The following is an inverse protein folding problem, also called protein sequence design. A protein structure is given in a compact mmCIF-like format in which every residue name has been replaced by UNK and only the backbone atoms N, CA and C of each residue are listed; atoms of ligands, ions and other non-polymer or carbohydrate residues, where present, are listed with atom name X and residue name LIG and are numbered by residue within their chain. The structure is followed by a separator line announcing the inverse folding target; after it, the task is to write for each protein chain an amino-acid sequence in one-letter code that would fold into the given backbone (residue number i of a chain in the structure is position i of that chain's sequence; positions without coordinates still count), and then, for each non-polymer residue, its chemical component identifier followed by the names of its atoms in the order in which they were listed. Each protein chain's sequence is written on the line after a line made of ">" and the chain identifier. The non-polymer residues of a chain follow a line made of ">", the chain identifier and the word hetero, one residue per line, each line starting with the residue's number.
data_IF_018899194772
#
_entry.id   IF_018899194772
#
_cell.length_a   1.000
_cell.length_b   1.000
_cell.length_c   1.000
_cell.angle_alpha   90.00
_cell.angle_beta   90.00
_cell.angle_gamma   90.00
#
_symmetry.space_group_name_H-M   'P 1'
#
loop_
_entity.id
_entity.type
_entity.pdbx_description
1 polymer ?
#
# COMPACT_ATOMS: atom_id res chain seq x y z
N UNK A 1 19.36 -30.16 -2.91
CA UNK A 1 18.93 -29.62 -4.00
C UNK A 1 17.88 -28.52 -3.72
N UNK A 2 18.37 -27.00 -3.95
CA UNK A 2 17.20 -26.31 -3.58
C UNK A 2 16.26 -26.26 -4.43
N UNK A 3 15.06 -26.06 -4.56
CA UNK A 3 13.97 -26.31 -5.51
C UNK A 3 13.44 -24.86 -6.22
N UNK A 4 12.86 -25.10 -7.42
CA UNK A 4 12.82 -23.97 -8.59
C UNK A 4 11.63 -23.82 -8.79
N UNK A 5 10.99 -22.47 -8.85
CA UNK A 5 9.97 -22.08 -8.87
C UNK A 5 9.34 -21.16 -10.36
N UNK A 6 8.78 -21.48 -11.03
CA UNK A 6 8.69 -20.88 -11.98
C UNK A 6 8.22 -19.41 -12.20
N UNK A 7 7.86 -18.02 -12.76
CA UNK A 7 6.89 -17.14 -12.95
C UNK A 7 5.58 -17.46 -12.24
N UNK A 8 4.91 -18.49 -12.83
CA UNK A 8 3.91 -18.86 -12.89
C UNK A 8 3.55 -19.12 -11.24
N UNK A 9 4.61 -19.71 -10.71
CA UNK A 9 4.35 -20.41 -9.29
C UNK A 9 4.29 -19.59 -8.45
N UNK A 10 5.05 -18.65 -7.99
CA UNK A 10 6.01 -17.33 -7.81
C UNK A 10 4.55 -16.17 -7.71
N UNK A 11 3.82 -16.41 -8.95
CA UNK A 11 2.44 -15.55 -8.82
C UNK A 11 1.91 -16.06 -8.42
N UNK A 12 1.32 -17.58 -8.20
CA UNK A 12 0.37 -18.11 -7.22
C UNK A 12 0.58 -17.96 -5.96
N UNK A 13 1.60 -18.05 -5.63
CA UNK A 13 1.96 -17.85 -4.07
C UNK A 13 1.80 -16.11 -3.66
N UNK A 14 2.14 -15.78 -4.40
CA UNK A 14 2.02 -14.21 -4.25
C UNK A 14 0.42 -14.17 -3.56
N UNK A 15 -0.19 -14.24 -5.22
CA UNK A 15 -2.00 -13.92 -4.97
C UNK A 15 -2.56 -14.65 -4.32
N UNK A 16 -2.47 -16.08 -3.52
CA UNK A 16 -2.40 -16.73 -2.13
C UNK A 16 -2.55 -16.08 -1.00
N UNK A 17 -1.57 -15.75 -0.50
CA UNK A 17 -0.65 -14.40 0.14
C UNK A 17 -2.21 -13.70 0.07
N UNK A 18 -2.32 -12.68 -0.62
CA UNK A 18 -2.98 -11.67 -0.81
C UNK A 18 -4.69 -11.46 -1.00
N UNK A 19 -5.11 -12.93 -0.76
CA UNK A 19 -6.58 -13.21 -0.82
C UNK A 19 -6.63 -12.73 -2.57
N UNK A 20 -5.88 -13.16 -3.37
CA UNK A 20 -6.36 -13.09 -5.01
C UNK A 20 -7.00 -14.07 -5.69
N UNK A 21 -6.60 -14.99 -5.30
CA UNK A 21 -7.18 -16.26 -5.75
C UNK A 21 -8.44 -16.68 -5.42
N UNK A 22 -9.02 -16.74 -4.45
CA UNK A 22 -10.48 -16.49 -3.55
C UNK A 22 -10.52 -15.07 -2.43
N UNK A 23 -11.30 -14.87 -2.57
CA UNK A 23 -11.94 -13.50 -1.60
C UNK A 23 -11.95 -14.60 -0.16
N UNK A 24 -11.49 -13.63 1.01
CA UNK A 24 -11.69 -14.39 2.11
C UNK A 24 -12.27 -13.91 3.37
N UNK A 25 -13.25 -14.73 3.83
CA UNK A 25 -13.87 -14.24 5.45
C UNK A 25 -13.20 -13.40 6.61
N UNK A 26 -12.20 -12.96 6.85
CA UNK A 26 -11.57 -12.62 7.51
C UNK A 26 -11.69 -11.67 8.25
N UNK A 27 -11.33 -10.65 9.17
CA UNK A 27 -11.69 -9.46 9.59
C UNK A 27 -10.74 -8.57 9.25
N UNK A 28 -11.41 -7.32 8.87
CA UNK A 28 -10.71 -6.07 8.10
C UNK A 28 -9.30 -5.51 8.50
N UNK A 29 -8.96 -5.85 9.93
CA UNK A 29 -7.96 -5.96 9.99
C UNK A 29 -6.41 -6.20 10.59
N UNK A 30 -7.01 -7.96 10.46
CA UNK A 30 -6.62 -9.38 9.85
C UNK A 30 -5.97 -9.02 8.46
N UNK A 31 -6.84 -8.24 7.37
CA UNK A 31 -6.89 -8.16 6.05
C UNK A 31 -5.62 -7.53 6.14
N UNK A 32 -5.73 -6.28 6.07
CA UNK A 32 -4.84 -5.21 6.37
C UNK A 32 -3.20 -5.84 7.17
N UNK A 33 -3.01 -6.45 7.97
CA UNK A 33 -2.06 -6.72 8.78
C UNK A 33 -1.18 -8.07 7.49
N UNK A 34 -2.38 -8.95 6.86
CA UNK A 34 -1.66 -9.90 6.20
C UNK A 34 -1.53 -9.18 4.71
N UNK A 35 -1.89 -8.31 4.65
CA UNK A 35 -1.55 -7.62 3.43
C UNK A 35 -0.25 -6.68 3.15
N UNK A 36 0.35 -6.30 4.60
CA UNK A 36 1.64 -5.43 5.37
C UNK A 36 1.27 -3.90 4.57
N UNK A 37 0.05 -3.45 5.43
CA UNK A 37 -0.39 -2.52 4.81
C UNK A 37 -1.34 -2.40 3.21
N UNK A 38 -1.97 -1.17 3.23
CA UNK A 38 -2.30 -0.89 1.66
C UNK A 38 -2.13 0.79 1.13
N UNK A 39 -1.57 0.82 0.46
CA UNK A 39 -0.77 2.08 -0.29
C UNK A 39 -2.41 3.05 0.06
N UNK A 40 -2.26 4.19 0.66
CA UNK A 40 -3.53 5.04 1.20
C UNK A 40 -3.08 6.25 0.83
N UNK A 41 -2.07 6.75 -0.61
CA UNK A 41 -1.86 8.41 -0.92
C UNK A 41 -3.56 8.85 -0.99
N UNK A 42 -4.09 8.03 -1.78
CA UNK A 42 -5.51 8.63 -2.17
C UNK A 42 -6.37 7.85 -0.83
N UNK A 43 -7.51 8.30 -0.38
CA UNK A 43 -8.39 7.87 0.67
C UNK A 43 -9.07 6.58 0.16
N UNK A 44 -9.84 6.34 -1.54
CA UNK A 44 -10.64 5.69 -2.07
C UNK A 44 -9.61 4.03 -2.16
N UNK A 45 -8.68 4.17 -2.51
CA UNK A 45 -8.15 2.89 -3.12
C UNK A 45 -8.04 1.57 -1.85
N UNK A 46 -7.58 1.96 -0.45
CA UNK A 46 -7.75 0.69 0.17
C UNK A 46 -9.28 0.24 0.51
N UNK A 47 -10.37 1.15 0.17
CA UNK A 47 -11.47 0.43 0.34
C UNK A 47 -11.96 -0.61 -1.17
N UNK A 48 -11.28 -0.23 -1.90
CA UNK A 48 -11.67 -1.12 -3.23
C UNK A 48 -10.76 -1.89 -3.35
N UNK A 49 -9.46 -1.67 -2.68
CA UNK A 49 -8.45 -3.17 -2.80
C UNK A 49 -8.76 -4.18 -1.76
N UNK A 50 -9.15 -3.94 -0.54
CA UNK A 50 -10.06 -4.54 0.98
C UNK A 50 -11.29 -5.53 -0.32
N UNK A 51 -12.23 -4.42 -0.67
CA UNK A 51 -13.40 -5.28 -1.68
C UNK A 51 -12.81 -6.26 -2.12
N UNK A 52 -11.30 -6.31 -3.26
CA UNK A 52 -11.02 -7.27 -4.35
C UNK A 52 -10.87 -8.62 -3.61
N UNK A 53 -10.36 -8.47 -1.89
CA UNK A 53 -9.58 -9.27 -1.52
C UNK A 53 -10.81 -9.92 -0.16
N UNK A 54 -11.91 -9.28 0.06
CA UNK A 54 -12.55 -9.74 1.35
C UNK A 54 -14.01 -10.31 0.89
N UNK A 55 -14.02 -11.36 1.63
CA UNK A 55 -15.74 -11.40 1.30
C UNK A 55 -16.39 -11.02 2.04
N UNK A 56 -17.99 -10.28 1.52
CA UNK A 56 -18.73 -9.53 1.94
C UNK A 56 -18.45 -8.44 2.74
N UNK A 57 -17.39 -7.53 2.68
CA UNK A 57 -16.51 -6.55 2.85
C UNK A 57 -17.45 -5.40 2.10
N UNK A 58 -17.79 -4.20 3.42
CA UNK A 58 -18.65 -3.06 3.71
C UNK A 58 -18.07 -2.02 3.61
N UNK A 59 -18.40 -0.80 3.27
CA UNK A 59 -17.62 0.71 3.84
C UNK A 59 -17.63 0.84 5.40
N UNK A 60 -19.19 0.49 5.98
CA UNK A 60 -18.94 0.34 7.33
C UNK A 60 -17.61 -0.20 8.34
N UNK A 61 -17.07 -1.32 7.62
CA UNK A 61 -16.17 -2.32 8.49
C UNK A 61 -14.75 -1.85 8.60
N UNK A 62 -14.83 -1.02 7.21
CA UNK A 62 -13.13 -0.12 7.50
C UNK A 62 -13.28 1.00 7.88
N UNK A 63 -14.51 1.93 8.34
CA UNK A 63 -14.59 2.93 9.25
C UNK A 63 -14.89 2.84 10.45
N UNK A 64 -15.16 1.32 11.31
CA UNK A 64 -15.33 1.13 12.21
C UNK A 64 -13.99 0.77 12.79
N UNK A 65 -12.87 0.17 12.08
CA UNK A 65 -11.76 0.27 12.04
C UNK A 65 -10.81 0.97 12.40
N UNK A 66 -11.19 2.21 11.86
CA UNK A 66 -10.80 3.49 11.76
C UNK A 66 -10.93 4.15 12.97
N UNK A 67 -12.14 4.55 13.03
CA UNK A 67 -12.56 4.76 14.48
C UNK A 67 -12.52 4.24 15.62
N UNK A 68 -12.16 3.20 15.51
CA UNK A 68 -11.56 2.09 16.92
C UNK A 68 -10.22 2.14 17.02
N UNK A 69 -9.63 2.91 16.13
CA UNK A 69 -8.14 3.07 15.55
C UNK A 69 -7.33 1.94 16.13
N UNK A 70 -7.82 0.62 15.38
CA UNK A 70 -7.15 -0.51 15.24
C UNK A 70 -6.40 -0.50 13.71
N UNK A 71 -6.76 0.41 12.75
CA UNK A 71 -6.10 0.92 11.76
C UNK A 71 -6.02 2.22 11.49
N UNK A 72 -4.91 2.67 11.51
CA UNK A 72 -4.40 3.85 11.06
C UNK A 72 -3.71 4.07 9.68
N UNK A 73 -4.22 5.79 8.91
CA UNK A 73 -3.85 5.61 7.62
C UNK A 73 -2.26 6.87 7.91
N UNK A 74 -1.04 6.58 7.89
CA UNK A 74 0.01 6.82 8.15
C UNK A 74 1.12 7.27 7.08
N UNK A 75 2.50 7.77 7.62
CA UNK A 75 3.14 7.68 6.65
C UNK A 75 4.00 6.79 6.93
N UNK A 76 4.39 5.42 6.04
CA UNK A 76 5.23 4.90 6.23
C UNK A 76 5.91 3.95 5.00
N UNK A 77 6.39 2.94 4.28
CA UNK A 77 7.25 2.60 3.31
C UNK A 77 7.37 3.86 2.24
N UNK A 78 8.68 3.91 1.85
CA UNK A 78 9.01 4.92 0.99
C UNK A 78 8.68 5.83 1.05
N UNK A 79 7.88 6.64 1.95
CA UNK A 79 7.44 8.42 2.56
C UNK A 79 6.52 8.20 1.94
N UNK A 80 5.44 7.47 1.88
CA UNK A 80 3.60 7.93 1.40
C UNK A 80 2.89 6.96 2.22
N UNK A 81 1.83 7.74 2.44
CA UNK A 81 0.39 7.34 3.01
C UNK A 81 0.60 5.56 2.62
N UNK A 82 -0.19 4.89 4.18
CA UNK A 82 -0.57 3.78 3.87
C UNK A 82 -1.33 3.14 5.03
N UNK A 83 -2.70 2.75 4.75
CA UNK A 83 -3.58 1.49 5.98
C UNK A 83 -2.48 0.75 6.36
N UNK A 84 -2.61 0.65 7.51
CA UNK A 84 -1.59 -0.47 8.30
C UNK A 84 -2.62 -0.10 9.22
N UNK A 85 -2.60 -1.76 10.40
CA UNK A 85 -2.67 -1.55 11.84
C UNK A 85 -2.18 -1.34 12.56
N UNK A 86 -2.77 -0.63 13.76
CA UNK A 86 -2.32 0.46 15.02
C UNK A 86 -0.70 -0.69 15.33
N UNK A 87 -0.77 -1.84 15.49
CA UNK A 87 0.03 -2.79 16.14
C UNK A 87 1.49 -2.94 14.88
N UNK A 88 1.09 -2.70 13.83
CA UNK A 88 2.39 -2.73 13.04
C UNK A 88 2.92 -0.98 12.72
N UNK A 89 2.09 -0.16 12.61
CA UNK A 89 2.43 0.92 12.98
C UNK A 89 3.32 1.14 14.33
N UNK A 90 3.17 0.81 15.19
CA UNK A 90 3.61 1.00 16.20
C UNK A 90 5.13 0.28 16.61
N UNK A 91 4.72 -0.56 15.83
CA UNK A 91 6.22 -1.70 15.92
C UNK A 91 7.49 -1.68 14.77
N UNK A 92 6.92 -1.38 13.62
CA UNK A 92 7.40 -1.15 12.67
C UNK A 92 8.24 0.18 11.69
N UNK A 93 7.01 1.09 12.33
CA UNK A 93 7.67 2.41 12.12
C UNK A 93 8.89 3.11 11.72
N UNK A 94 9.68 2.75 13.23
CA UNK A 94 11.08 2.86 13.64
C UNK A 94 11.98 2.70 12.41
N UNK A 95 11.82 1.21 11.99
CA UNK A 95 12.53 0.68 11.11
C UNK A 95 12.67 1.34 9.67
N UNK A 96 11.92 2.02 9.49
CA UNK A 96 11.71 2.81 8.54
C UNK A 96 12.19 4.53 8.23
N UNK A 97 12.78 4.68 9.37
CA UNK A 97 13.00 6.00 9.87
C UNK A 97 14.34 6.59 8.75
N UNK A 98 14.97 5.08 8.55
CA UNK A 98 16.15 5.54 7.60
C UNK A 98 15.41 5.95 6.28
N UNK A 99 14.86 5.59 5.77
CA UNK A 99 13.99 5.99 4.22
C UNK A 99 14.17 7.15 4.41
N UNK A 100 12.71 7.70 5.39
CA UNK A 100 12.24 9.15 5.48
C UNK A 100 13.13 9.89 5.47
N UNK A 101 14.12 9.76 6.70
CA UNK A 101 15.58 10.95 6.57
C UNK A 101 16.26 10.74 5.53
N UNK A 102 16.33 10.09 4.71
CA UNK A 102 16.78 9.73 3.13
C UNK A 102 16.24 10.98 2.43
N UNK A 103 14.88 10.51 2.62
CA UNK A 103 13.92 11.02 1.42
C UNK A 103 13.51 12.88 1.55
N UNK A 104 14.39 13.48 3.16
CA UNK A 104 14.54 14.54 2.91
C UNK A 104 15.61 15.40 2.21
N UNK A 105 16.22 14.46 1.46
CA UNK A 105 17.48 14.82 0.60
C UNK A 105 16.91 15.47 -1.11
N UNK A 106 15.04 15.01 -0.72
CA UNK A 106 14.37 15.46 -2.18
C UNK A 106 14.14 16.81 -1.58
N UNK A 107 14.40 17.74 -0.54
CA UNK A 107 14.14 19.45 -0.34
C UNK A 107 14.94 19.54 -1.38
N UNK A 108 16.58 19.61 -1.58
CA UNK A 108 17.61 20.52 -2.04
C UNK A 108 17.74 21.58 -1.52
N UNK A 109 18.01 22.47 -2.14
CA UNK A 109 17.88 24.40 -1.54
C UNK A 109 16.51 24.55 -0.51
N UNK A 110 15.78 23.64 -0.45
CA UNK A 110 14.18 24.07 -0.17
C UNK A 110 14.68 23.94 1.22
N UNK A 111 15.92 22.91 1.76
CA UNK A 111 16.09 22.73 3.10
C UNK A 111 17.04 23.99 3.66
N UNK A 112 17.51 24.72 2.94
CA UNK A 112 18.47 25.69 3.40
C UNK A 112 17.73 26.45 4.65
N UNK A 113 18.68 26.26 5.82
CA UNK A 113 18.19 27.22 7.26
C UNK A 113 17.18 26.00 8.18
N UNK A 114 16.75 25.14 7.42
CA UNK A 114 16.30 23.71 8.11
C UNK A 114 16.81 23.41 9.63
N UNK A 115 16.73 24.26 10.65
CA UNK A 115 16.91 23.41 12.06
C UNK A 115 15.58 22.36 12.47
N UNK A 116 16.05 20.93 11.87
CA UNK A 116 15.33 19.91 12.04
C UNK A 116 14.62 19.63 13.52
N UNK A 117 15.72 19.78 14.57
CA UNK A 117 15.22 19.41 15.73
C UNK A 117 14.37 20.40 16.56
N UNK A 118 14.57 21.86 16.49
CA UNK A 118 14.01 22.84 16.59
C UNK A 118 12.59 22.49 15.95
N UNK A 119 12.56 22.27 14.94
CA UNK A 119 11.10 22.54 13.96
C UNK A 119 10.55 20.96 14.51
N UNK A 120 11.04 20.24 14.85
CA UNK A 120 10.15 19.03 15.47
C UNK A 120 9.37 19.24 16.89
N UNK A 121 10.26 19.71 17.50
CA UNK A 121 9.81 20.35 19.17
C UNK A 121 9.01 21.48 18.80
N UNK A 122 8.65 22.26 18.15
CA UNK A 122 7.78 22.94 18.18
C UNK A 122 6.17 22.30 17.57
N UNK A 123 6.52 21.93 16.23
CA UNK A 123 5.52 20.79 15.63
C UNK A 123 4.61 19.84 16.82
N UNK A 124 5.59 19.24 17.47
CA UNK A 124 4.85 18.34 18.55
C UNK A 124 4.39 19.43 19.58
N UNK A 125 4.46 20.55 20.06
CA UNK A 125 3.92 20.97 20.84
C UNK A 125 2.35 22.04 19.90
N UNK A 126 2.18 22.37 18.67
CA UNK A 126 1.23 22.47 18.26
C UNK A 126 0.07 20.95 17.83
N UNK A 127 0.62 20.35 18.15
CA UNK A 127 0.14 18.56 17.70
C UNK A 127 -0.53 18.51 18.91
N UNK A 128 0.20 18.77 20.11
CA UNK A 128 -0.31 18.47 21.81
C UNK A 128 -1.82 19.40 21.84
N UNK A 129 -1.53 20.66 21.49
CA UNK A 129 -2.87 21.33 21.53
C UNK A 129 -4.25 20.48 20.98
N UNK A 130 -3.96 20.44 19.91
CA UNK A 130 -4.94 19.74 18.65
C UNK A 130 -4.63 19.23 17.59
N UNK A 131 -5.14 18.10 16.94
CA UNK A 131 -5.15 17.79 15.55
C UNK A 131 -4.83 18.86 14.37
N UNK A 132 -4.42 19.22 13.24
CA UNK A 132 -3.80 20.26 12.94
C UNK A 132 -4.24 19.74 11.04
N UNK A 133 -4.72 20.51 9.81
CA UNK A 133 -4.09 20.00 8.86
C UNK A 133 -2.82 20.44 8.96
N UNK A 134 -2.20 19.69 7.67
CA UNK A 134 -0.54 20.61 6.77
C UNK A 134 -0.77 21.83 6.70
N UNK A 135 -1.82 22.30 6.63
CA UNK A 135 -1.71 24.06 5.48
C UNK A 135 -2.24 24.55 7.29
N UNK A 136 -2.76 24.75 7.98
CA UNK A 136 -2.41 25.06 9.43
C UNK A 136 -1.35 25.24 9.85
N UNK A 137 -0.83 23.57 10.33
CA UNK A 137 0.67 23.25 10.85
C UNK A 137 1.24 24.14 10.03
N UNK A 138 1.61 24.33 8.39
CA UNK A 138 2.71 25.27 7.91
C UNK A 138 2.59 26.80 8.60
N UNK A 139 1.84 27.36 8.41
CA UNK A 139 1.57 28.16 8.36
C UNK A 139 2.08 28.91 9.88
N UNK A 140 1.85 28.60 10.83
CA UNK A 140 2.09 27.88 12.16
C UNK A 140 3.68 27.77 12.31
N UNK A 141 4.05 27.31 12.17
CA UNK A 141 5.68 27.08 11.74
C UNK A 141 6.46 27.95 10.99
N UNK A 142 5.69 28.60 10.22
CA UNK A 142 6.58 29.79 9.49
C UNK A 142 6.64 31.17 9.99
N UNK A 143 5.55 31.64 11.52
CA UNK A 143 5.25 32.39 12.14
C UNK A 143 6.95 32.12 13.01
N UNK A 144 7.21 30.90 13.63
CA UNK A 144 8.45 30.63 14.06
C UNK A 144 9.81 30.32 13.35
N UNK A 145 9.84 30.20 12.03
CA UNK A 145 10.84 29.75 10.87
C UNK A 145 10.67 30.45 10.12
N UNK A 146 10.68 32.28 9.84
CA UNK A 146 10.37 32.41 8.75
C UNK A 146 11.11 32.51 7.75
N UNK A 147 12.07 32.69 7.90
CA UNK A 147 13.49 32.25 6.74
C UNK A 147 13.47 30.76 5.90
N UNK A 148 12.69 29.70 6.47
CA UNK A 148 13.10 28.60 6.11
C UNK A 148 11.59 28.24 4.92
N UNK A 149 11.95 27.54 4.06
CA UNK A 149 10.57 27.14 3.16
C UNK A 149 9.19 26.67 3.98
N UNK A 150 8.55 27.21 3.77
CA UNK A 150 7.03 26.78 4.22
C UNK A 150 7.06 24.92 4.13
N UNK A 151 7.45 24.64 2.70
CA UNK A 151 7.13 23.43 2.34
C UNK A 151 8.32 22.42 2.62
N UNK A 152 9.56 22.85 3.21
CA UNK A 152 10.37 21.97 3.65
C UNK A 152 10.21 21.94 5.35
N UNK A 153 9.23 22.69 5.94
CA UNK A 153 8.29 22.43 7.13
C UNK A 153 8.01 21.39 6.96
N UNK A 154 6.86 21.67 6.41
CA UNK A 154 5.51 20.73 6.86
C UNK A 154 6.26 19.28 6.49
N UNK A 155 6.87 19.00 5.13
CA UNK A 155 7.56 17.69 4.39
C UNK A 155 8.92 16.95 5.68
N UNK A 156 9.99 18.18 6.59
CA UNK A 156 10.03 17.41 7.83
C UNK A 156 9.59 16.52 8.55
N UNK A 157 8.38 17.40 8.94
CA UNK A 157 7.24 16.94 10.06
C UNK A 157 6.45 15.77 9.77
N UNK A 158 6.08 15.47 8.11
CA UNK A 158 5.83 14.26 7.78
C UNK A 158 6.76 13.31 7.89
N UNK A 159 7.91 13.84 7.41
CA UNK A 159 8.84 12.13 7.84
C UNK A 159 9.52 11.94 9.14
N UNK A 160 9.51 12.99 9.38
CA UNK A 160 10.63 12.56 11.15
C UNK A 160 9.55 12.41 12.14
N UNK A 161 8.38 12.82 12.15
CA UNK A 161 7.57 12.88 13.06
C UNK A 161 6.30 11.51 13.21
N UNK A 162 6.24 10.87 14.26
CA UNK A 162 5.16 9.49 14.09
C UNK A 162 3.95 10.84 14.09
N UNK A 163 2.62 10.59 13.36
CA UNK A 163 1.63 11.20 12.85
C UNK A 163 0.65 9.90 12.27
N UNK A 164 -0.53 10.48 12.72
CA UNK A 164 -1.38 9.26 11.70
C UNK A 164 -2.46 10.42 11.50
N UNK A 165 -3.02 9.73 10.75
CA UNK A 165 -4.30 11.07 9.98
C UNK A 165 -5.67 10.63 11.06
N UNK A 166 -6.47 11.92 11.12
CA UNK A 166 -7.76 11.94 11.74
C UNK A 166 -8.75 10.90 10.81
N UNK A 167 -9.32 10.43 10.71
CA UNK A 167 -10.60 9.56 10.16
C UNK A 167 -11.97 10.25 10.18
N UNK A 168 -12.43 10.84 9.32
CA UNK A 168 -14.11 11.92 9.35
C UNK A 168 -14.94 10.56 9.14
N UNK A 169 -16.30 11.22 8.66
CA UNK A 169 -17.49 10.93 8.23
C UNK A 169 -16.99 10.51 6.37
N UNK A 170 -16.58 11.31 6.07
CA UNK A 170 -16.20 11.06 4.51
C UNK A 170 -16.53 10.08 3.97
N UNK A 171 -17.46 9.55 2.97
CA UNK A 171 -17.58 8.47 2.60
C UNK A 171 -16.09 7.24 2.12
N UNK A 172 -14.87 7.78 1.89
CA UNK A 172 -13.30 7.31 2.05
C UNK A 172 -12.70 7.49 3.05
N UNK A 173 -13.30 7.42 4.53
CA UNK A 173 -13.22 8.27 5.74
C UNK A 173 -11.92 9.17 5.98
N UNK A 174 -11.57 9.62 4.84
CA UNK A 174 -11.04 11.41 5.06
C UNK A 174 -10.99 12.11 4.37
N UNK A 175 -11.63 13.08 4.64
CA UNK A 175 -11.34 14.68 3.67
C UNK A 175 -9.92 14.63 3.10
N UNK A 176 -10.06 15.48 1.69
CA UNK A 176 -9.30 16.14 0.59
C UNK A 176 -8.14 16.43 1.84
N UNK A 177 -8.60 17.37 2.76
CA UNK A 177 -7.42 18.16 3.64
C UNK A 177 -7.66 17.54 5.05
N UNK A 178 -7.46 16.73 5.32
CA UNK A 178 -6.86 15.65 6.88
C UNK A 178 -6.31 16.43 7.66
N UNK A 179 -6.88 16.42 8.79
CA UNK A 179 -5.77 16.50 10.08
C UNK A 179 -4.99 15.36 10.71
N UNK A 180 -3.85 15.82 11.22
CA UNK A 180 -3.15 14.70 11.86
C UNK A 180 -3.16 14.87 13.46
N UNK A 181 -2.38 14.03 13.81
CA UNK A 181 -2.07 13.71 15.24
C UNK A 181 -1.25 13.27 15.69
N UNK A 182 -0.15 13.71 16.69
CA UNK A 182 0.62 12.34 17.18
C UNK A 182 -0.08 11.33 17.35
N UNK A 183 0.95 10.40 16.78
CA UNK A 183 0.59 8.90 17.03
C UNK A 183 0.30 8.30 18.11
N UNK A 184 1.34 8.78 19.13
CA UNK A 184 1.14 8.36 20.47
C UNK A 184 0.15 8.80 21.77
N UNK A 185 -0.66 9.70 21.15
CA UNK A 185 -1.48 10.59 22.06
C UNK A 185 -2.63 9.80 21.41
N UNK A 186 -2.97 9.65 20.03
CA UNK A 186 -3.92 8.94 19.00
C UNK A 186 -4.29 7.83 19.32
N UNK A 187 -2.55 6.60 19.91
CA UNK A 187 -3.19 5.17 19.81
C UNK A 187 -2.86 5.05 21.46
N UNK A 188 -2.68 5.88 22.25
CA UNK A 188 -2.21 5.80 23.54
C UNK A 188 -1.00 4.90 23.82
N UNK A 189 -0.26 4.84 22.98
CA UNK A 189 0.88 3.69 23.08
C UNK A 189 2.15 5.24 21.72
N UNK A 190 3.15 5.11 22.40
CA UNK A 190 4.47 5.41 20.88
C UNK A 190 4.99 4.35 20.14
N UNK A 191 5.18 4.73 18.77
CA UNK A 191 6.07 3.61 18.39
C UNK A 191 7.58 3.93 18.71
N UNK A 192 7.40 1.98 19.01
CA UNK A 192 8.64 1.53 19.06
C UNK A 192 10.16 2.27 18.99
N UNK A 193 10.63 3.14 19.25
CA UNK A 193 12.11 3.61 19.20
C UNK A 193 13.17 2.98 18.48
N UNK A 194 12.87 1.29 19.17
CA UNK A 194 13.54 -0.05 18.24
C UNK A 194 13.60 0.27 17.01
N UNK A 195 14.67 -0.41 16.21
CA UNK A 195 14.85 -0.85 14.74
C UNK A 195 13.97 -2.13 14.37
N UNK A 196 13.24 -2.23 14.07
CA UNK A 196 12.84 -3.65 14.21
C UNK A 196 12.97 -4.84 12.32
N UNK A 197 14.05 -4.37 11.48
CA UNK A 197 13.93 -4.34 10.80
C UNK A 197 14.18 -5.81 10.10
N UNK A 198 14.11 -6.98 11.27
CA UNK A 198 13.88 -8.78 10.85
C UNK A 198 12.31 -8.61 11.05
N UNK A 199 11.48 -7.96 11.63
CA UNK A 199 10.02 -8.43 12.08
C UNK A 199 9.50 -7.63 10.55
N UNK A 200 10.03 -6.46 10.26
CA UNK A 200 9.91 -5.88 9.03
C UNK A 200 9.74 -6.75 7.42
N UNK A 201 11.17 -7.53 7.50
CA UNK A 201 11.40 -8.64 5.98
C UNK A 201 10.17 -9.67 6.64
N UNK A 202 9.75 -10.35 7.82
CA UNK A 202 9.21 -10.97 7.93
C UNK A 202 8.02 -10.90 7.53
N UNK A 203 7.32 -9.61 8.07
CA UNK A 203 6.32 -8.93 7.54
C UNK A 203 6.11 -9.48 5.85
N UNK A 204 7.37 -8.39 5.00
CA UNK A 204 7.14 -8.38 3.81
C UNK A 204 7.16 -10.06 3.12
N UNK A 205 7.91 -11.26 3.72
CA UNK A 205 7.93 -12.20 3.32
C UNK A 205 6.14 -13.27 3.20
N UNK A 206 5.67 -12.59 4.46
CA UNK A 206 4.60 -13.01 4.95
C UNK A 206 3.40 -12.64 3.52
N UNK A 207 3.50 -11.44 3.18
CA UNK A 207 2.06 -10.97 2.30
C UNK A 207 3.10 -11.28 1.27
N UNK A 208 4.33 -11.31 0.83
CA UNK A 208 4.48 -10.92 -0.89
C UNK A 208 5.93 -12.51 -1.30
N UNK A 209 6.50 -13.33 -0.75
CA UNK A 209 7.09 -14.40 -0.56
C UNK A 209 6.33 -14.81 -1.43
N UNK A 210 7.34 -16.20 -2.17
CA UNK A 210 9.21 -15.96 -2.36
C UNK A 210 9.64 -14.73 -2.96
N UNK A 211 10.76 -14.81 -1.89
CA UNK A 211 10.95 -13.11 -2.61
C UNK A 211 12.55 -12.78 -2.43
N UNK A 212 13.42 -12.18 -3.19
CA UNK A 212 14.75 -11.75 -3.19
C UNK A 212 15.09 -10.86 -1.99
N UNK A 213 16.25 -10.36 -1.97
CA UNK A 213 16.76 -9.29 -1.21
C UNK A 213 16.37 -7.76 -2.06
N UNK A 214 16.28 -8.03 -2.99
CA UNK A 214 15.85 -6.69 -3.98
C UNK A 214 14.49 -6.48 -4.21
N UNK A 215 13.94 -7.64 -3.91
CA UNK A 215 12.48 -7.15 -3.97
C UNK A 215 11.76 -6.35 -2.31
N UNK A 216 12.09 -7.52 -1.11
CA UNK A 216 12.05 -6.24 0.05
C UNK A 216 12.27 -5.27 -0.09
N UNK A 217 13.78 -5.16 -0.66
CA UNK A 217 14.42 -3.34 -0.69
C UNK A 217 13.52 -2.54 -1.32
N UNK A 218 13.11 -2.78 -2.77
CA UNK A 218 12.15 -2.08 -3.37
C UNK A 218 10.67 -1.80 -3.06
N UNK A 219 10.39 -2.61 -1.88
CA UNK A 219 8.99 -2.80 -1.39
C UNK A 219 9.13 -1.72 0.01
N UNK A 220 10.40 -1.97 0.98
CA UNK A 220 10.54 -0.92 2.05
C UNK A 220 11.39 0.12 1.80
N UNK A 221 12.80 -0.03 0.64
CA UNK A 221 13.33 1.53 0.63
C UNK A 221 14.60 1.27 1.62
N UNK A 222 14.65 0.21 2.17
CA UNK A 222 15.71 -0.45 3.07
C UNK A 222 16.12 -1.68 2.25
N UNK A 223 18.02 -1.91 2.65
CA UNK A 223 18.13 -2.52 2.47
C UNK A 223 17.79 -4.07 3.20
N UNK A 224 17.47 -5.14 2.62
CA UNK A 224 17.09 -6.12 3.44
C UNK A 224 18.06 -7.63 3.37
N UNK A 225 19.15 -7.69 2.93
CA UNK A 225 20.30 -8.83 2.39
C UNK A 225 20.31 -9.08 3.78
N UNK A 226 20.98 -8.51 4.74
CA UNK A 226 21.62 -8.80 5.97
C UNK A 226 20.25 -8.79 7.11
N UNK A 227 18.97 -8.90 7.29
CA UNK A 227 18.30 -9.02 7.66
C UNK A 227 17.80 -10.86 7.35
N UNK A 228 18.09 -10.63 6.10
CA UNK A 228 17.47 -12.27 5.55
C UNK A 228 18.48 -13.34 5.58
N UNK A 229 19.72 -13.04 5.77
CA UNK A 229 21.14 -13.77 6.47
C UNK A 229 20.70 -14.12 8.20
N UNK A 230 20.62 -12.88 8.32
CA UNK A 230 20.05 -13.65 9.89
C UNK A 230 19.09 -14.32 10.22
N UNK A 231 18.07 -13.93 9.50
CA UNK A 231 16.45 -14.74 9.27
C UNK A 231 16.93 -16.35 8.43
N UNK A 232 17.63 -16.59 8.53
CA UNK A 232 17.79 -18.12 6.91
C UNK A 232 17.38 -19.30 8.08
N UNK A 233 17.96 -19.62 8.92
CA UNK A 233 17.86 -20.31 9.54
C UNK A 233 16.67 -20.74 10.03
N UNK A 234 15.45 -19.68 9.81
CA UNK A 234 14.16 -20.38 9.98
C UNK A 234 13.14 -19.90 8.86
N UNK A 235 13.75 -20.02 7.30
CA UNK A 235 13.33 -19.87 6.53
C UNK A 235 13.69 -20.53 5.49
N UNK A 236 12.76 -20.63 4.83
CA UNK A 236 12.97 -21.63 3.23
C UNK A 236 13.37 -21.16 2.40
N UNK A 237 14.53 -21.90 1.77
CA UNK A 237 15.03 -21.25 0.68
C UNK A 237 14.84 -22.02 -0.85
N UNK A 238 14.33 -20.93 -1.82
CA UNK A 238 13.97 -21.39 -3.01
C UNK A 238 14.85 -20.92 -4.27
N UNK A 239 15.00 -21.34 -5.10
CA UNK A 239 15.67 -20.31 -6.91
C UNK A 239 14.20 -20.34 -7.41
N UNK A 240 14.52 -19.20 -8.34
CA UNK A 240 14.11 -18.62 -9.74
C UNK A 240 14.59 -19.61 -10.91
N UNK A 241 14.02 -19.43 -12.09
CA UNK A 241 14.47 -20.27 -13.19
C UNK A 241 15.62 -19.30 -13.85
N UNK A 242 15.83 -18.31 -12.80
CA UNK A 242 17.28 -17.82 -13.09
C UNK A 242 18.80 -17.91 -12.46
N UNK A 243 18.13 -18.87 -11.36
CA UNK A 243 18.79 -19.32 -9.93
C UNK A 243 18.98 -18.47 -9.07
N UNK A 244 18.58 -17.48 -9.24
CA UNK A 244 18.65 -16.53 -8.02
C UNK A 244 17.23 -17.04 -7.02
N UNK A 245 18.06 -16.80 -5.45
CA UNK A 245 18.06 -17.09 -4.32
C UNK A 245 16.47 -16.73 -4.01
N UNK A 246 15.88 -17.02 -3.56
CA UNK A 246 14.45 -16.71 -2.51
C UNK A 246 14.23 -17.05 -1.62
N UNK A 247 13.85 -16.79 -0.50
CA UNK A 247 13.27 -16.49 0.56
C UNK A 247 12.11 -16.61 0.89
N UNK A 248 11.38 -17.15 1.76
CA UNK A 248 9.95 -17.45 2.53
C UNK A 248 9.85 -18.68 3.70
N UNK A 249 8.52 -17.78 4.40
CA UNK A 249 8.08 -18.26 5.39
C UNK A 249 8.29 -19.72 5.01
N UNK A 250 8.28 -20.85 5.96
CA UNK A 250 8.12 -22.22 5.77
C UNK A 250 6.88 -22.76 5.52
N UNK A 251 5.58 -22.29 6.17
CA UNK A 251 4.21 -22.76 6.27
C UNK A 251 3.49 -21.66 5.25
N UNK A 252 4.59 -20.85 4.55
CA UNK A 252 3.44 -19.53 3.94
C UNK A 252 2.97 -20.45 2.42
N UNK A 253 1.85 -20.32 1.61
CA UNK A 253 0.87 -20.52 0.99
C UNK A 253 1.68 -20.85 -0.31
N UNK A 254 2.26 -22.11 -1.13
CA UNK A 254 2.90 -21.86 -2.45
C UNK A 254 2.12 -22.89 -3.72
N UNK A 255 0.86 -22.71 -3.58
CA UNK A 255 -0.13 -23.31 -4.56
C UNK A 255 0.70 -23.48 -5.74
N UNK A 256 0.42 -24.27 -7.18
CA UNK A 256 0.96 -24.66 -8.37
C UNK A 256 0.82 -23.47 -8.93
N UNK A 257 1.56 -23.66 -10.38
CA UNK A 257 1.54 -22.21 -11.13
C UNK A 257 0.41 -22.60 -11.90
N UNK A 258 -0.78 -24.20 -12.20
CA UNK A 258 -1.34 -24.23 -12.87
C UNK A 258 -2.53 -23.72 -12.08
N UNK A 259 -3.10 -23.62 -10.78
CA UNK A 259 -3.71 -22.95 -10.20
C UNK A 259 -4.50 -22.00 -10.97
N UNK A 260 -5.82 -21.92 -11.32
CA UNK A 260 -6.63 -21.09 -11.74
C UNK A 260 -6.31 -19.72 -10.58
N UNK A 261 -6.08 -18.42 -11.58
CA UNK A 261 -6.41 -17.10 -10.57
C UNK A 261 -7.68 -16.49 -11.61
N UNK A 262 -8.70 -15.90 -10.66
CA UNK A 262 -9.71 -15.24 -11.08
C UNK A 262 -9.79 -13.90 -12.19
N UNK A 263 -10.54 -13.07 -12.42
CA UNK A 263 -9.95 -11.56 -12.56
C UNK A 263 -10.35 -10.92 -11.66
N UNK A 264 -9.32 -9.66 -11.32
CA UNK A 264 -9.73 -9.00 -10.56
C UNK A 264 -9.88 -7.46 -10.64
N UNK A 265 -10.14 -6.65 -10.01
CA UNK A 265 -9.50 -5.17 -10.04
C UNK A 265 -8.47 -4.84 -8.72
N UNK A 266 -7.73 -4.07 -9.07
CA UNK A 266 -6.15 -3.05 -8.44
C UNK A 266 -6.85 -2.03 -8.58
N UNK A 267 -7.19 -1.42 -7.37
CA UNK A 267 -7.35 0.01 -7.44
C UNK A 267 -5.71 0.54 -7.76
N UNK A 268 -5.48 2.06 -7.93
CA UNK A 268 -4.33 2.39 -7.93
C UNK A 268 -3.48 2.33 -7.04
N UNK A 269 -2.36 2.12 -6.86
CA UNK A 269 -1.53 2.38 -5.67
C UNK A 269 -1.28 0.89 -5.61
N UNK A 270 -2.29 -0.29 -5.60
CA UNK A 270 -2.23 -1.20 -4.74
C UNK A 270 -0.77 -1.70 -5.08
N UNK A 271 -0.49 -2.16 -3.51
CA UNK A 271 1.09 -2.86 -3.09
C UNK A 271 1.35 -4.00 -4.52
N UNK A 272 0.69 -4.71 -5.04
CA UNK A 272 0.82 -5.84 -5.95
C UNK A 272 1.81 -5.54 -7.30
N UNK A 273 1.52 -4.30 -7.45
CA UNK A 273 2.75 -4.17 -8.68
C UNK A 273 3.57 -3.22 -8.28
N UNK A 274 3.77 -2.95 -7.00
CA UNK A 274 5.08 -2.34 -6.51
C UNK A 274 5.87 -2.96 -5.51
N UNK A 275 5.28 -4.27 -5.09
CA UNK A 275 5.81 -5.37 -4.18
C UNK A 275 7.32 -5.74 -4.63
N UNK A 276 7.81 -6.21 -5.83
CA UNK A 276 8.90 -6.77 -6.36
C UNK A 276 9.80 -5.66 -7.42
N UNK A 277 10.84 -6.07 -6.92
CA UNK A 277 12.31 -5.24 -7.69
C UNK A 277 11.80 -5.80 -9.31
N UNK A 278 11.62 -7.20 -9.25
CA UNK A 278 11.09 -7.84 -10.60
C UNK A 278 9.81 -7.75 -10.73
N UNK A 279 8.81 -7.17 -11.42
CA UNK A 279 7.68 -6.87 -11.74
C UNK A 279 7.21 -7.33 -12.41
N UNK A 280 7.94 -8.66 -13.35
CA UNK A 280 7.21 -9.69 -14.03
C UNK A 280 6.65 -10.63 -13.38
N UNK A 281 6.60 -10.38 -11.87
CA UNK A 281 5.71 -11.58 -10.86
C UNK A 281 4.23 -11.17 -11.00
N UNK A 282 3.82 -9.95 -12.01
CA UNK A 282 2.61 -9.63 -12.24
C UNK A 282 2.02 -8.69 -13.68
N UNK A 283 3.31 -7.73 -13.87
CA UNK A 283 3.13 -7.11 -15.03
C UNK A 283 4.14 -7.59 -15.94
N UNK A 284 4.11 -7.78 -17.34
CA UNK A 284 4.52 -8.36 -18.24
C UNK A 284 6.21 -7.17 -18.74
N UNK A 285 7.14 -7.52 -19.12
CA UNK A 285 7.83 -5.87 -19.26
C UNK A 285 7.18 -5.56 -20.45
N UNK A 286 6.86 -5.82 -21.16
CA UNK A 286 6.04 -5.28 -22.38
C UNK A 286 4.78 -3.98 -22.46
N UNK A 287 4.09 -4.20 -20.73
CA UNK A 287 2.87 -3.44 -20.44
C UNK A 287 3.34 -3.03 -19.72
N UNK A 288 4.76 -2.50 -18.61
CA UNK A 288 4.87 -2.11 -17.62
C UNK A 288 5.16 -0.36 -17.68
N UNK A 289 5.14 -0.06 -18.80
CA UNK A 289 5.51 1.68 -19.10
C UNK A 289 3.85 2.64 -19.53
N UNK A 290 2.83 1.29 -19.36
CA UNK A 290 1.47 1.73 -19.31
C UNK A 290 0.72 1.77 -18.14
N UNK A 291 1.71 1.44 -17.32
CA UNK A 291 1.20 1.53 -15.84
C UNK A 291 1.26 2.05 -14.44
N UNK A 292 2.56 2.94 -14.58
CA UNK A 292 3.41 3.84 -14.30
C UNK A 292 3.85 5.23 -15.06
N UNK A 293 3.00 6.07 -14.64
CA UNK A 293 3.06 7.54 -14.81
C UNK A 293 4.60 8.40 -14.56
N UNK A 294 4.69 9.22 -15.38
CA UNK A 294 6.21 9.85 -15.53
C UNK A 294 5.89 10.31 -13.87
N UNK A 295 5.02 10.88 -13.05
CA UNK A 295 4.83 11.23 -12.15
C UNK A 295 5.02 9.92 -11.00
N UNK A 296 4.75 8.91 -11.28
CA UNK A 296 4.98 7.74 -10.38
C UNK A 296 3.34 7.38 -9.50
N UNK A 297 2.55 7.95 -10.58
CA UNK A 297 1.52 7.48 -10.46
C UNK A 297 0.92 6.19 -10.69
N UNK A 298 0.44 5.29 -10.12
CA UNK A 298 0.23 3.69 -10.18
C UNK A 298 -1.38 3.93 -11.11
N UNK A 299 -1.20 3.34 -11.90
CA UNK A 299 -2.96 3.43 -12.27
C UNK A 299 -3.47 2.39 -11.61
N UNK A 300 -4.74 2.06 -11.62
CA UNK A 300 -5.96 0.98 -11.88
C UNK A 300 -5.90 0.18 -12.48
N UNK A 301 -5.84 -1.46 -12.63
CA UNK A 301 -5.04 -2.30 -13.25
C UNK A 301 -6.14 -3.52 -12.79
N UNK A 302 -6.43 -4.09 -13.93
CA UNK A 302 -7.20 -5.45 -13.85
C UNK A 302 -6.23 -6.21 -14.36
N UNK A 303 -6.44 -7.87 -13.74
CA UNK A 303 -5.74 -8.81 -13.69
C UNK A 303 -6.73 -9.91 -14.66
N UNK A 304 -6.22 -10.41 -15.12
CA UNK A 304 -6.53 -11.78 -16.15
C UNK A 304 -5.56 -13.12 -16.05
N UNK A 305 -6.19 -14.20 -15.51
CA UNK A 305 -5.45 -14.92 -14.96
C UNK A 305 -4.17 -15.47 -13.91
N UNK A 306 -4.36 -14.02 -13.15
CA UNK A 306 -3.04 -13.43 -12.39
C UNK A 306 -2.14 -12.36 -12.90
N UNK A 307 -1.67 -12.19 -14.44
CA UNK A 307 -1.34 -11.30 -14.55
C UNK A 307 -1.87 -9.58 -15.06
N UNK A 308 -1.22 -8.78 -15.04
CA UNK A 308 -2.10 -7.49 -15.58
C UNK A 308 -2.46 -7.42 -16.85
N UNK A 309 -3.50 -7.42 -17.09
CA UNK A 309 -4.17 -7.35 -18.77
C UNK A 309 -4.98 -5.97 -19.27
N UNK A 310 -4.53 -4.94 -18.46
CA UNK A 310 -4.68 -3.90 -18.81
C UNK A 310 -5.14 -3.02 -17.58
N UNK A 311 -5.51 -1.50 -17.91
CA UNK A 311 -5.73 -0.35 -17.09
C UNK A 311 -7.85 -0.06 -16.77
N UNK A 312 -7.84 0.56 -15.87
CA UNK A 312 -9.46 0.57 -15.78
C UNK A 312 -9.85 2.05 -15.22
N UNK A 313 -10.70 2.42 -15.12
CA UNK A 313 -11.29 3.86 -14.77
C UNK A 313 -12.99 3.43 -14.21
N UNK A 314 -13.01 4.55 -13.42
CA UNK A 314 -14.64 4.95 -13.11
C UNK A 314 -15.43 5.85 -13.38
N UNK A 315 -16.38 6.08 -14.14
CA UNK A 315 -17.03 7.45 -14.16
C UNK A 315 -18.42 7.34 -13.84
N UNK A 316 -18.93 8.20 -13.36
CA UNK A 316 -20.59 8.07 -13.12
C UNK A 316 -20.81 9.79 -13.59
N UNK A 317 -22.07 9.58 -14.37
CA UNK A 317 -22.82 10.67 -14.58
C UNK A 317 -24.34 10.42 -15.18
N UNK A 318 -24.58 11.79 -13.99
CA UNK A 318 -26.02 11.36 -13.48
C UNK A 318 -26.22 9.93 -12.60
N UNK A 319 -27.41 9.32 -13.35
CA UNK A 319 -27.05 7.95 -12.57
C UNK A 319 -26.88 6.82 -12.56
N UNK A 320 -26.37 7.18 -14.20
CA UNK A 320 -24.85 5.75 -14.66
C UNK A 320 -23.73 6.05 -14.52
N UNK A 321 -23.33 4.47 -13.39
CA UNK A 321 -22.41 4.05 -13.24
C UNK A 321 -21.66 3.20 -14.59
N UNK A 322 -20.12 4.00 -15.02
CA UNK A 322 -19.32 2.97 -15.84
C UNK A 322 -18.07 3.17 -15.70
N UNK A 323 -17.73 1.72 -15.66
CA UNK A 323 -16.79 1.34 -15.54
C UNK A 323 -15.74 1.03 -17.10
N UNK A 324 -14.73 1.38 -17.41
CA UNK A 324 -13.81 1.74 -18.43
C UNK A 324 -12.55 0.75 -18.71
N UNK A 325 -12.62 -0.06 -19.62
CA UNK A 325 -11.51 -1.10 -19.57
C UNK A 325 -10.74 -1.24 -20.73
N UNK A 326 -9.49 -0.72 -20.24
CA UNK A 326 -8.37 -0.35 -21.57
C UNK A 326 -7.36 -1.66 -21.46
N UNK A 327 -7.25 -3.07 -22.19
CA UNK A 327 -6.82 -3.81 -22.40
C UNK A 327 -5.79 -3.91 -23.12
N UNK A 328 -4.11 -4.00 -22.49
CA UNK A 328 -2.91 -3.71 -23.51
C UNK A 328 -3.31 -4.59 -24.89
N UNK A 329 -3.95 -6.00 -25.32
CA UNK A 329 -3.62 -6.29 -26.16
C UNK A 329 -5.84 -7.02 -26.19
N UNK A 330 -5.79 -8.23 -27.42
CA UNK A 330 -6.92 -8.30 -27.39
C UNK A 330 -7.69 -9.29 -26.90
N UNK A 331 -7.93 -9.59 -25.80
CA UNK A 331 -8.75 -10.33 -24.43
C UNK A 331 -9.79 -11.53 -25.18
N UNK A 332 -9.44 -12.72 -24.78
CA UNK A 332 -10.30 -13.94 -25.20
C UNK A 332 -11.87 -13.91 -24.56
N UNK A 333 -12.68 -14.27 -25.31
CA UNK A 333 -14.56 -14.12 -24.47
C UNK A 333 -14.32 -14.71 -23.27
N UNK A 334 -13.30 -15.38 -22.48
CA UNK A 334 -13.82 -15.80 -20.96
C UNK A 334 -13.49 -14.93 -20.40
N UNK A 335 -12.51 -14.32 -21.00
CA UNK A 335 -11.62 -13.04 -20.23
C UNK A 335 -12.60 -11.75 -20.12
N UNK A 336 -13.33 -11.68 -21.47
CA UNK A 336 -14.24 -10.22 -21.64
C UNK A 336 -15.49 -10.58 -19.96
N UNK A 337 -16.40 -12.05 -20.57
CA UNK A 337 -16.80 -12.37 -19.59
C UNK A 337 -16.87 -12.03 -18.16
N UNK A 338 -15.80 -12.63 -17.51
CA UNK A 338 -15.17 -12.73 -16.08
C UNK A 338 -14.85 -11.39 -15.72
N UNK A 339 -14.18 -10.04 -16.53
CA UNK A 339 -14.04 -9.37 -15.83
C UNK A 339 -15.30 -8.21 -16.08
N UNK A 340 -16.25 -8.35 -17.21
CA UNK A 340 -17.24 -7.99 -17.23
C UNK A 340 -18.38 -8.43 -15.97
N UNK A 341 -18.59 -9.21 -15.56
CA UNK A 341 -18.91 -9.48 -14.09
C UNK A 341 -18.78 -9.07 -12.64
N UNK A 342 -17.56 -9.23 -12.74
CA UNK A 342 -16.78 -8.62 -11.48
C UNK A 342 -16.66 -7.15 -11.58
N UNK A 343 -16.64 -6.27 -13.04
CA UNK A 343 -16.54 -5.13 -12.87
C UNK A 343 -17.93 -4.85 -12.89
N UNK A 344 -19.18 -5.02 -12.82
CA UNK A 344 -20.12 -4.57 -12.43
C UNK A 344 -20.71 -5.02 -10.88
N UNK A 345 -20.00 -5.89 -10.58
CA UNK A 345 -19.91 -5.78 -8.83
C UNK A 345 -18.91 -4.88 -8.31
N UNK A 346 -17.99 -4.71 -8.50
CA UNK A 346 -16.95 -3.22 -8.27
C UNK A 346 -17.93 -2.07 -8.50
N UNK A 347 -18.63 -1.69 -9.92
CA UNK A 347 -19.53 -0.38 -9.78
C UNK A 347 -20.42 -0.40 -8.23
N UNK A 348 -21.29 -1.64 -8.41
CA UNK A 348 -21.98 -2.12 -6.70
C UNK A 348 -21.78 -1.20 -5.80
N UNK A 349 -20.61 -2.14 -5.64
CA UNK A 349 -19.29 -1.15 -4.47
C UNK A 349 -19.37 0.16 -4.28
N UNK A 350 -18.56 0.53 -5.30
CA UNK A 350 -17.76 2.17 -5.56
C UNK A 350 -18.81 2.78 -6.01
N UNK A 351 -20.12 3.13 -6.42
CA UNK A 351 -21.25 3.85 -6.59
C UNK A 351 -22.36 2.97 -6.31
N UNK A 352 -23.32 2.60 -5.16
CA UNK A 352 -24.21 1.95 -4.99
C UNK A 352 -25.45 3.02 -4.75
N UNK A 353 -25.33 4.31 -5.53
CA UNK A 353 -26.09 5.19 -5.38
C UNK A 353 -26.88 5.44 -6.86
N UNK A 354 -25.71 4.31 -8.09
CA UNK A 354 -26.19 4.49 -8.77
C UNK A 354 -27.29 3.95 -9.72
N UNK A 355 -28.36 4.38 -10.78
CA UNK A 355 -29.48 3.42 -11.44
C UNK A 355 -28.99 2.43 -12.00
N UNK A 356 -27.92 2.54 -12.65
CA UNK A 356 -27.70 1.60 -14.26
C UNK A 356 -26.36 1.51 -14.29
N UNK A 357 -25.55 0.27 -14.52
CA UNK A 357 -24.41 0.07 -14.48
C UNK A 357 -23.70 -0.41 -15.37
N UNK A 358 -22.86 -0.21 -16.09
CA UNK A 358 -22.26 -0.37 -17.50
C UNK A 358 -20.74 -0.69 -17.63
N UNK A 359 -20.13 -1.85 -17.81
CA UNK A 359 -18.65 -2.20 -18.00
C UNK A 359 -18.30 -1.63 -19.79
N UNK A 360 -17.79 -1.27 -20.14
CA UNK A 360 -17.15 -1.21 -21.75
C UNK A 360 -15.95 -1.38 -21.73
N UNK A 361 -15.33 -2.49 -22.97
CA UNK A 361 -14.03 -2.73 -22.94
C UNK A 361 -13.47 -2.12 -24.13
#
# INVERSE_FOLDING_TARGET
>A
MTDVLSLRDLNRATLARQMLLAREAVPVTDAVRRLAGLQAQEPKPPFLGLWTRLADFAVPDLHAALHDRTLVRATMMRGTLHLVTAEDYTALRSALQPVLDSGLKALGDRAKGLERDRVLTVARDLLLEKPRTFNELRALLQEAFPEVNERALGFVVRMCTPLVMVPTQDRWGFPRTAEFALADGWLGSAPDPESHVDALVLRYLAAFGPATAADAQAWSGLPAAEALERLRPELAVFADEKGRELFDLPDAPRPGGDVPAPPRFLPEFDNLVLAHADRRRVISDAHRPGLTTRNLRVRATFLWDGFAAGTWETERKRKVATLRLHPFEELPDAAVAGLTAEGEALLRFAEPDAAEFAVRI
#
